data_IF_552819920516
#
_entry.id   IF_552819920516
#
_cell.length_a   1.000
_cell.length_b   1.000
_cell.length_c   1.000
_cell.angle_alpha   90.00
_cell.angle_beta   90.00
_cell.angle_gamma   90.00
#
_symmetry.space_group_name_H-M   'P 1'
#
loop_
_entity.id
_entity.type
_entity.pdbx_description
1 polymer ?
#
# COMPACT_ATOMS: atom_id res chain seq x y z
N UNK A 1 3.88 7.42 -7.71
CA UNK A 1 2.61 6.71 -7.91
C UNK A 1 1.89 6.85 -9.54
N UNK A 2 1.46 5.44 -9.80
CA UNK A 2 1.28 5.92 -11.80
C UNK A 2 0.70 4.58 -11.41
N UNK A 3 -0.28 4.77 -12.52
CA UNK A 3 -1.05 3.35 -13.34
C UNK A 3 -0.03 3.24 -14.72
N UNK A 4 0.17 1.60 -14.65
CA UNK A 4 0.87 0.59 -15.88
C UNK A 4 1.02 1.37 -17.24
N UNK A 5 -0.67 1.63 -17.41
CA UNK A 5 -1.14 2.17 -18.77
C UNK A 5 -1.03 3.69 -19.01
N UNK A 6 -0.18 4.35 -18.14
CA UNK A 6 0.15 5.76 -18.20
C UNK A 6 2.24 5.32 -18.24
N UNK A 7 2.69 4.87 -17.51
CA UNK A 7 4.06 4.75 -17.70
C UNK A 7 4.65 5.74 -18.33
N UNK A 8 4.35 5.37 -19.81
CA UNK A 8 5.57 6.03 -20.83
C UNK A 8 5.91 7.81 -20.44
N UNK A 9 4.58 8.82 -20.14
CA UNK A 9 5.08 9.82 -19.94
C UNK A 9 5.71 9.65 -18.21
N UNK A 10 5.62 8.81 -17.50
CA UNK A 10 5.93 8.54 -15.90
C UNK A 10 7.29 8.48 -16.28
N UNK A 11 7.86 7.58 -16.96
CA UNK A 11 8.91 7.36 -17.28
C UNK A 11 10.21 8.36 -18.52
N UNK A 12 9.37 9.05 -18.85
CA UNK A 12 9.59 10.12 -19.49
C UNK A 12 10.12 11.44 -18.25
N UNK A 13 9.45 11.73 -17.41
CA UNK A 13 9.54 12.44 -16.37
C UNK A 13 10.52 12.44 -15.67
N UNK A 14 10.84 10.61 -15.24
CA UNK A 14 11.71 10.33 -14.40
C UNK A 14 12.65 9.88 -14.95
N UNK A 15 13.37 10.12 -16.25
CA UNK A 15 14.51 10.03 -16.49
C UNK A 15 14.82 11.60 -17.00
N UNK A 16 14.07 12.29 -16.63
CA UNK A 16 14.49 13.99 -16.79
C UNK A 16 15.13 14.56 -15.72
N UNK A 17 14.31 14.03 -14.74
CA UNK A 17 14.50 14.08 -12.97
C UNK A 17 15.99 13.68 -12.76
N UNK A 18 16.29 12.31 -13.13
CA UNK A 18 17.48 11.65 -13.37
C UNK A 18 18.18 12.72 -14.01
N UNK A 19 18.24 13.21 -15.21
CA UNK A 19 19.43 13.80 -16.02
C UNK A 19 19.44 15.27 -14.98
N UNK A 20 18.80 15.83 -14.76
CA UNK A 20 18.60 17.04 -13.14
C UNK A 20 19.23 16.91 -11.83
N UNK A 21 20.03 15.02 -12.06
CA UNK A 21 20.42 15.12 -10.36
C UNK A 21 19.53 14.58 -9.32
N UNK A 22 18.41 14.33 -9.70
CA UNK A 22 17.26 14.34 -8.38
C UNK A 22 17.22 12.16 -8.09
N UNK A 23 17.33 11.95 -7.27
CA UNK A 23 17.21 10.62 -6.88
C UNK A 23 15.60 9.83 -7.26
N UNK A 24 15.48 9.30 -8.22
CA UNK A 24 14.07 8.67 -8.49
C UNK A 24 14.40 7.36 -8.07
N UNK A 25 12.56 6.74 -7.67
CA UNK A 25 12.35 5.58 -7.70
C UNK A 25 11.29 5.35 -7.72
N UNK A 26 11.20 4.04 -9.13
CA UNK A 26 10.30 3.60 -10.04
C UNK A 26 9.53 2.09 -9.86
N UNK A 27 8.48 1.53 -9.94
CA UNK A 27 8.53 -0.02 -10.37
C UNK A 27 8.98 -0.51 -10.99
N UNK A 28 10.22 -0.11 -11.52
CA UNK A 28 10.65 -1.11 -12.29
C UNK A 28 12.03 -1.12 -11.82
N UNK A 29 12.81 -0.69 -10.50
CA UNK A 29 14.03 -0.33 -10.00
C UNK A 29 14.31 -1.53 -8.48
N UNK A 30 14.84 -2.31 -9.18
CA UNK A 30 14.82 -3.45 -8.42
C UNK A 30 13.39 -4.45 -7.70
N UNK A 31 12.63 -5.16 -8.35
CA UNK A 31 11.36 -6.13 -7.76
C UNK A 31 12.25 -7.55 -6.71
N UNK A 32 13.63 -7.48 -6.79
CA UNK A 32 14.15 -8.44 -5.74
C UNK A 32 13.18 -9.15 -4.55
N UNK A 33 12.34 -9.45 -4.22
CA UNK A 33 11.64 -9.65 -2.63
C UNK A 33 10.10 -9.46 -2.78
N UNK A 34 9.95 -8.65 -1.82
CA UNK A 34 8.23 -8.02 -1.79
C UNK A 34 8.12 -6.72 -2.10
N UNK A 35 7.66 -6.94 -3.74
CA UNK A 35 7.44 -5.51 -4.06
C UNK A 35 6.74 -4.31 -2.88
N UNK A 36 5.87 -5.07 -2.16
CA UNK A 36 5.16 -4.13 -1.38
C UNK A 36 6.07 -3.18 -0.27
N UNK A 37 7.11 -3.76 0.26
CA UNK A 37 7.96 -3.47 0.80
C UNK A 37 9.01 -2.67 0.57
N UNK A 38 9.24 -2.66 -0.88
CA UNK A 38 10.34 -1.86 -1.29
C UNK A 38 9.73 -0.65 -2.05
N UNK A 39 8.25 -0.38 -2.35
CA UNK A 39 7.18 0.82 -2.22
C UNK A 39 7.39 1.38 -1.11
N UNK A 40 6.76 0.50 0.04
CA UNK A 40 6.55 1.45 1.47
C UNK A 40 7.62 1.99 1.51
N UNK A 41 9.36 1.19 1.65
CA UNK A 41 10.14 2.01 2.09
C UNK A 41 10.75 2.95 0.94
N UNK A 42 10.09 2.85 -0.08
CA UNK A 42 10.62 4.32 -0.96
C UNK A 42 9.67 5.29 -0.61
N UNK A 43 8.46 5.15 -0.36
CA UNK A 43 7.64 6.20 0.09
C UNK A 43 7.71 6.58 1.67
N UNK A 44 8.26 5.70 2.62
CA UNK A 44 8.79 6.33 3.65
C UNK A 44 10.26 7.23 3.66
N UNK A 45 11.16 7.32 2.76
CA UNK A 45 12.10 7.84 2.10
C UNK A 45 12.41 8.84 1.41
N UNK A 46 11.04 9.04 0.86
CA UNK A 46 11.06 10.16 -0.04
C UNK A 46 10.32 11.40 0.55
N UNK A 47 10.84 12.90 -0.40
CA UNK A 47 10.73 14.23 0.30
C UNK A 47 9.30 14.18 -0.44
N UNK A 48 9.17 13.77 -1.98
CA UNK A 48 8.12 14.03 -2.74
C UNK A 48 7.65 12.91 -3.37
N UNK A 49 6.23 12.62 -3.64
CA UNK A 49 5.19 11.75 -4.06
C UNK A 49 4.32 11.82 -4.95
N UNK A 50 4.69 11.53 -6.33
CA UNK A 50 4.19 12.26 -7.47
C UNK A 50 2.76 11.15 -7.63
N UNK A 51 1.45 12.06 -7.94
CA UNK A 51 0.42 11.11 -7.83
C UNK A 51 0.29 11.55 -9.75
N UNK A 52 0.32 10.27 -10.76
CA UNK A 52 0.06 10.67 -11.48
C UNK A 52 -1.39 10.36 -11.93
N UNK A 53 -1.99 11.08 -12.22
CA UNK A 53 -3.96 11.26 -12.23
C UNK A 53 -4.14 10.98 -13.60
N UNK A 54 -5.19 10.06 -14.05
CA UNK A 54 -5.86 9.55 -14.96
C UNK A 54 -6.80 8.82 -14.52
N UNK A 55 -7.89 8.30 -15.62
CA UNK A 55 -9.12 7.51 -15.05
C UNK A 55 -8.27 5.99 -14.55
N UNK A 56 -7.56 5.46 -14.72
CA UNK A 56 -7.04 4.75 -14.66
C UNK A 56 -6.17 4.63 -13.45
N UNK A 57 -5.21 5.40 -13.03
CA UNK A 57 -4.70 5.66 -11.90
C UNK A 57 -6.24 5.63 -10.83
N UNK A 58 -7.40 6.21 -10.83
CA UNK A 58 -8.27 6.38 -10.38
C UNK A 58 -9.16 4.96 -10.09
N UNK A 59 -8.96 4.31 -10.81
CA UNK A 59 -10.09 3.01 -10.65
C UNK A 59 -8.46 1.69 -10.34
N UNK A 60 -7.70 2.12 -10.27
CA UNK A 60 -6.35 0.81 -9.49
C UNK A 60 -6.53 1.12 -7.96
N UNK A 61 -6.87 -0.33 -7.18
CA UNK A 61 -6.54 0.32 -5.71
C UNK A 61 -5.02 -0.13 -5.16
N UNK A 62 -4.09 -0.31 -6.12
CA UNK A 62 -2.38 -0.13 -5.77
C UNK A 62 -2.18 1.53 -5.79
N UNK A 63 -2.71 2.15 -6.27
CA UNK A 63 -2.40 3.61 -6.93
C UNK A 63 -3.27 4.30 -5.60
N UNK A 64 -4.58 4.21 -5.33
CA UNK A 64 -5.16 4.54 -4.58
C UNK A 64 -4.56 4.36 -3.03
N UNK A 65 -4.13 2.90 -2.49
CA UNK A 65 -3.20 2.68 -1.66
C UNK A 65 -1.67 3.46 -1.45
N UNK A 66 -1.40 2.94 -3.15
CA UNK A 66 0.01 4.31 -2.97
C UNK A 66 -0.17 5.82 -2.39
N UNK A 67 -1.56 6.09 -2.63
CA UNK A 67 -1.86 7.98 -2.12
C UNK A 67 -2.40 7.68 -1.33
N UNK A 68 -2.89 6.76 -0.24
CA UNK A 68 -3.31 6.72 1.07
C UNK A 68 -2.00 6.76 2.02
N UNK A 69 -0.91 5.88 2.01
CA UNK A 69 -0.02 5.75 2.47
C UNK A 69 1.06 7.14 2.27
N UNK A 70 1.41 7.24 1.26
CA UNK A 70 1.59 8.74 0.99
C UNK A 70 1.21 9.92 1.65
N UNK A 71 0.17 10.12 1.89
CA UNK A 71 -0.58 10.90 2.54
C UNK A 71 -0.27 10.63 4.20
N UNK A 72 -0.63 9.67 4.53
CA UNK A 72 -0.58 8.76 6.00
C UNK A 72 1.15 9.07 6.00
N UNK A 73 2.09 9.06 5.56
CA UNK A 73 3.53 9.33 5.98
C UNK A 73 4.04 11.14 5.95
N UNK A 74 2.52 11.24 5.72
CA UNK A 74 2.38 13.22 5.30
C UNK A 74 4.13 13.80 4.43
N UNK A 75 4.08 12.44 3.32
CA UNK A 75 4.67 12.99 2.08
C UNK A 75 4.10 14.40 1.20
N UNK A 76 5.18 14.97 0.84
CA UNK A 76 4.52 16.26 -0.09
C UNK A 76 4.19 15.33 -1.24
N UNK A 77 2.76 15.28 -1.36
CA UNK A 77 2.31 14.87 -2.69
C UNK A 77 2.15 16.04 -3.71
N UNK A 78 2.51 15.96 -4.76
CA UNK A 78 2.73 16.73 -6.00
C UNK A 78 1.69 15.71 -7.21
N UNK A 79 0.78 16.24 -7.60
CA UNK A 79 -0.51 15.97 -8.66
C UNK A 79 -0.25 15.98 -9.74
N UNK A 80 0.04 15.09 -10.77
CA UNK A 80 0.15 15.07 -12.03
C UNK A 80 -1.13 14.93 -12.75
N UNK A 81 -1.78 15.40 -14.30
CA UNK A 81 -2.59 15.39 -15.01
C UNK A 81 -0.94 14.77 -16.12
N UNK A 82 -1.45 13.17 -16.15
CA UNK A 82 -0.76 12.60 -17.18
C UNK A 82 -1.79 11.96 -18.35
N UNK A 83 -2.81 11.86 -18.13
CA UNK A 83 -3.85 11.91 -19.25
C UNK A 83 -5.34 12.55 -18.93
N UNK A 84 -5.53 12.97 -20.05
CA UNK A 84 -6.71 14.51 -19.76
C UNK A 84 -7.62 14.24 -20.79
N UNK A 85 -8.64 15.44 -20.59
CA UNK A 85 -9.25 16.25 -19.58
C UNK A 85 -9.23 15.42 -18.35
N UNK A 86 -8.81 15.40 -17.30
CA UNK A 86 -8.80 14.84 -16.22
C UNK A 86 -9.11 16.10 -14.89
N UNK A 87 -10.02 15.77 -13.84
CA UNK A 87 -10.33 16.74 -12.79
C UNK A 87 -10.29 15.18 -11.67
N UNK A 88 -10.14 15.20 -10.42
CA UNK A 88 -9.97 14.06 -9.66
C UNK A 88 -11.32 14.47 -8.65
N UNK A 89 -12.21 13.54 -8.35
CA UNK A 89 -12.84 13.31 -7.35
C UNK A 89 -13.21 12.43 -6.32
N UNK A 90 -14.08 12.55 -5.94
CA UNK A 90 -13.82 11.35 -4.62
C UNK A 90 -13.06 11.23 -3.71
N UNK A 91 -12.41 9.97 -3.08
CA UNK A 91 -11.19 9.99 -2.31
C UNK A 91 -10.04 10.86 -3.14
N UNK A 92 -9.64 10.31 -4.33
CA UNK A 92 -8.33 11.86 -5.15
C UNK A 92 -8.33 12.87 -5.10
N UNK A 93 -9.81 13.55 -5.00
CA UNK A 93 -10.21 14.89 -5.21
C UNK A 93 -9.72 15.59 -3.22
N UNK A 94 -10.30 14.49 -2.50
CA UNK A 94 -10.00 14.68 -0.99
C UNK A 94 -8.74 14.86 -0.62
N UNK A 95 -7.50 13.76 -1.48
CA UNK A 95 -5.87 13.90 -1.35
C UNK A 95 -5.33 14.87 -2.43
N UNK A 96 -5.71 15.39 -2.89
CA UNK A 96 -5.23 16.54 -3.66
C UNK A 96 -5.86 17.58 -3.68
N UNK A 97 -6.97 17.97 -2.87
CA UNK A 97 -7.33 18.83 -2.01
C UNK A 97 -6.57 19.95 -1.74
N UNK A 98 -6.31 21.57 -2.25
CA UNK A 98 -5.36 22.52 -1.80
C UNK A 98 -4.44 21.97 -2.77
N UNK A 99 -4.04 21.28 -3.83
CA UNK A 99 -2.46 21.17 -4.24
C UNK A 99 -2.84 21.86 -5.63
N UNK A 100 -1.81 22.39 -6.62
CA UNK A 100 -1.58 23.16 -7.90
C UNK A 100 -1.78 21.51 -9.31
N UNK A 101 -2.46 21.20 -9.77
CA UNK A 101 -2.33 19.62 -10.53
C UNK A 101 -1.55 20.63 -11.59
N UNK A 102 -0.19 19.95 -12.18
CA UNK A 102 0.49 19.99 -12.93
C UNK A 102 -0.03 19.43 -14.25
N UNK A 103 -0.31 19.80 -15.20
CA UNK A 103 -1.18 19.48 -16.18
C UNK A 103 -0.56 19.05 -17.48
N UNK A 104 -0.03 17.81 -17.65
CA UNK A 104 1.06 17.31 -18.89
C UNK A 104 -0.22 17.21 -20.16
N UNK A 105 -1.46 17.15 -19.75
CA UNK A 105 -1.99 16.87 -21.19
C UNK A 105 -2.42 18.27 -21.90
N UNK A 106 -2.70 19.53 -21.31
CA UNK A 106 -3.15 20.90 -21.59
C UNK A 106 -1.71 21.75 -22.05
N UNK A 107 -0.71 21.34 -21.54
CA UNK A 107 0.35 22.01 -22.01
C UNK A 107 0.61 21.35 -23.53
N UNK A 108 1.25 22.26 -24.11
CA UNK A 108 1.70 21.93 -25.40
C UNK A 108 3.23 21.36 -25.96
N UNK A 109 3.90 21.96 -25.06
CA UNK A 109 5.33 21.03 -24.57
C UNK A 109 5.39 20.22 -23.46
N UNK A 110 6.08 19.42 -23.15
CA UNK A 110 6.55 18.85 -22.05
C UNK A 110 7.14 19.64 -21.34
N UNK A 111 8.56 20.38 -21.91
CA UNK A 111 9.29 21.34 -21.14
C UNK A 111 8.31 22.43 -20.10
N UNK A 112 7.02 22.95 -20.38
CA UNK A 112 7.09 23.88 -19.61
C UNK A 112 6.21 22.89 -18.48
N UNK A 113 5.76 21.80 -18.69
CA UNK A 113 4.66 21.21 -17.62
C UNK A 113 6.01 20.74 -16.46
N UNK A 114 6.94 20.66 -17.29
CA UNK A 114 8.27 19.87 -16.41
C UNK A 114 8.72 21.03 -15.42
N UNK A 115 9.29 22.16 -16.07
CA UNK A 115 9.38 23.54 -15.55
C UNK A 115 8.64 23.65 -14.02
N UNK A 116 6.93 23.31 -14.10
CA UNK A 116 6.35 23.26 -12.88
C UNK A 116 6.74 22.16 -12.02
N UNK A 117 6.81 21.28 -12.11
CA UNK A 117 7.46 19.91 -11.22
C UNK A 117 8.76 20.86 -10.63
N UNK A 118 9.65 21.15 -11.62
CA UNK A 118 10.71 22.14 -10.90
C UNK A 118 10.46 23.07 -10.08
N UNK A 119 9.60 24.16 -10.26
CA UNK A 119 9.37 25.30 -9.52
C UNK A 119 8.89 24.84 -8.33
N UNK A 120 7.74 23.14 -8.17
CA UNK A 120 7.18 23.08 -7.06
C UNK A 120 7.90 22.42 -6.21
N UNK A 121 8.97 21.45 -6.77
CA UNK A 121 10.39 20.76 -5.70
C UNK A 121 10.91 22.01 -4.93
N UNK A 122 11.10 22.98 -6.02
CA UNK A 122 12.13 24.26 -5.43
C UNK A 122 11.06 24.94 -4.28
N UNK A 123 10.16 25.06 -4.75
CA UNK A 123 9.46 25.85 -3.34
C UNK A 123 9.10 25.18 -2.07
N UNK A 124 9.56 23.83 -2.26
CA UNK A 124 9.48 23.04 -0.96
C UNK A 124 10.84 22.86 -0.19
N UNK A 125 12.01 22.62 -1.31
CA UNK A 125 13.39 22.61 -1.40
C UNK A 125 14.06 23.55 0.35
N UNK A 126 14.55 22.36 1.55
CA UNK A 126 14.88 22.94 2.68
C UNK A 126 13.66 23.46 3.65
N UNK A 127 12.39 22.99 3.40
CA UNK A 127 11.69 23.20 4.31
C UNK A 127 11.08 21.89 4.79
N UNK A 128 11.65 21.70 6.15
CA UNK A 128 11.39 20.66 6.97
C UNK A 128 10.02 19.67 6.70
N UNK A 129 10.10 18.45 6.37
CA UNK A 129 8.62 17.94 6.91
C UNK A 129 8.54 18.39 8.19
N UNK A 130 7.64 18.71 8.56
CA UNK A 130 7.27 18.70 10.21
C UNK A 130 6.91 17.11 10.52
N UNK A 131 8.12 16.82 11.50
CA UNK A 131 8.68 15.92 12.00
C UNK A 131 8.16 16.28 13.18
N UNK A 132 7.12 15.69 13.77
CA UNK A 132 6.62 16.11 15.67
C UNK A 132 7.71 14.92 16.21
N UNK A 133 8.77 15.79 16.34
CA UNK A 133 9.88 15.38 17.10
C UNK A 133 8.86 15.36 18.67
N UNK A 134 9.03 14.39 19.36
CA UNK A 134 8.27 14.01 20.62
C UNK A 134 9.02 15.00 21.34
N UNK A 135 8.94 15.58 22.87
CA UNK A 135 9.75 16.64 23.14
C UNK A 135 10.29 15.62 24.60
N UNK A 136 11.73 15.51 24.29
CA UNK A 136 12.72 15.06 25.74
C UNK A 136 12.71 15.96 26.74
N UNK A 137 10.95 16.19 27.60
CA UNK A 137 11.74 16.96 28.85
C UNK A 137 11.57 16.14 30.24
N UNK A 138 12.87 16.35 30.41
CA UNK A 138 13.25 16.20 31.75
C UNK A 138 12.43 16.21 33.04
N UNK A 139 12.38 15.47 33.51
CA UNK A 139 12.01 15.19 35.11
C UNK A 139 10.92 16.52 35.75
N UNK A 140 9.64 15.67 36.51
CA UNK A 140 9.54 16.06 38.17
C UNK A 140 8.08 16.38 37.96
N UNK A 141 7.35 15.48 38.97
CA UNK A 141 8.15 14.71 40.04
C UNK A 141 6.44 13.50 40.01
N UNK A 142 7.34 12.04 41.00
CA UNK A 142 6.64 10.61 40.87
C UNK A 142 5.70 10.89 41.27
N UNK A 143 4.26 10.49 40.96
CA UNK A 143 2.92 10.30 41.38
C UNK A 143 3.24 8.52 41.65
N UNK A 144 3.09 8.28 42.87
CA UNK A 144 2.84 7.50 43.85
C UNK A 144 2.19 6.01 43.12
N UNK A 145 2.98 4.72 42.88
CA UNK A 145 2.94 3.62 42.87
C UNK A 145 1.55 3.59 43.48
N UNK A 146 0.73 3.52 42.06
CA UNK A 146 -0.57 2.44 42.56
C UNK A 146 -0.07 0.72 41.34
N UNK A 147 -0.01 -0.09 42.45
CA UNK A 147 0.56 -1.32 42.49
C UNK A 147 -0.85 -2.13 41.29
N UNK A 148 -0.18 -2.11 40.08
CA UNK A 148 -0.99 -2.65 39.02
C UNK A 148 0.21 -3.46 38.60
N UNK A 149 -0.42 -5.09 39.36
CA UNK A 149 0.25 -5.91 39.11
C UNK A 149 0.41 -6.17 37.64
N UNK A 150 1.29 -6.66 36.76
CA UNK A 150 1.53 -6.87 35.54
C UNK A 150 0.73 -8.03 35.05
N UNK A 151 -0.49 -7.81 34.56
CA UNK A 151 -0.92 -8.85 33.98
C UNK A 151 0.16 -9.33 32.95
N UNK A 152 0.83 -10.36 33.34
CA UNK A 152 1.46 -11.59 32.85
C UNK A 152 0.37 -12.45 32.09
N UNK A 153 -0.05 -11.97 30.94
CA UNK A 153 -0.72 -12.39 29.60
C UNK A 153 0.45 -14.04 29.22
N UNK A 154 -0.15 -14.84 30.24
CA UNK A 154 0.83 -16.42 30.10
C UNK A 154 0.17 -16.70 28.82
N UNK A 155 1.04 -16.14 27.85
CA UNK A 155 0.67 -17.08 26.40
C UNK A 155 2.14 -18.31 26.52
N UNK A 156 1.59 -19.55 26.78
CA UNK A 156 1.82 -21.53 26.77
C UNK A 156 2.29 -20.95 25.23
N UNK A 157 4.14 -21.22 25.08
CA UNK A 157 4.18 -21.67 23.48
C UNK A 157 3.17 -22.73 23.46
N UNK A 158 2.69 -22.10 22.58
CA UNK A 158 1.77 -23.13 21.60
C UNK A 158 2.77 -24.64 21.04
N UNK A 159 2.35 -25.14 20.88
CA UNK A 159 2.70 -26.70 20.67
C UNK A 159 3.28 -26.44 19.35
N UNK A 160 4.99 -27.27 18.75
CA UNK A 160 5.42 -27.23 17.36
C UNK A 160 4.19 -28.19 16.68
N UNK A 161 3.19 -26.62 15.95
CA UNK A 161 2.32 -27.51 14.78
C UNK A 161 2.87 -26.83 13.70
N UNK A 162 3.13 -28.09 13.10
CA UNK A 162 3.53 -27.74 11.58
C UNK A 162 2.37 -27.48 10.36
N UNK A 163 2.25 -26.59 10.00
CA UNK A 163 1.22 -25.71 8.62
C UNK A 163 1.26 -26.90 7.10
N UNK A 164 0.70 -27.71 6.98
CA UNK A 164 0.89 -28.07 5.31
C UNK A 164 1.04 -27.10 4.38
N UNK A 165 2.21 -27.32 3.79
CA UNK A 165 2.04 -26.23 2.50
C UNK A 165 1.77 -26.35 1.95
N UNK A 166 0.24 -27.10 1.96
CA UNK A 166 -1.04 -26.86 0.84
C UNK A 166 -2.47 -26.32 1.67
N UNK A 167 -2.55 -24.98 1.10
CA UNK A 167 -3.64 -24.38 2.26
C UNK A 167 -4.58 -25.62 2.10
N UNK A 168 -5.60 -25.54 1.27
CA UNK A 168 -6.40 -27.08 1.27
C UNK A 168 -6.75 -27.70 2.33
N UNK A 169 -5.93 -27.90 2.69
CA UNK A 169 -5.85 -29.45 4.00
C UNK A 169 -5.43 -28.80 5.12
N UNK A 170 -5.55 -27.42 5.42
CA UNK A 170 -5.67 -26.90 6.67
C UNK A 170 -7.04 -26.80 7.41
N UNK A 171 -7.09 -27.14 8.88
CA UNK A 171 -8.24 -27.14 9.58
C UNK A 171 -8.63 -25.65 9.86
N UNK A 172 -9.73 -25.52 10.66
CA UNK A 172 -10.26 -24.49 11.36
C UNK A 172 -9.32 -23.60 12.06
N UNK A 173 -8.81 -24.73 13.07
CA UNK A 173 -7.65 -24.74 13.72
C UNK A 173 -5.95 -24.21 13.62
N UNK A 174 -5.48 -24.25 12.10
CA UNK A 174 -4.63 -24.47 11.50
C UNK A 174 -4.61 -23.12 10.67
N UNK A 175 -6.26 -22.63 10.46
CA UNK A 175 -6.05 -21.32 10.03
C UNK A 175 -6.06 -20.60 10.86
N UNK A 176 -6.86 -20.77 12.72
CA UNK A 176 -6.11 -19.48 13.76
C UNK A 176 -5.08 -19.69 13.75
N UNK A 177 -4.26 -20.52 13.93
CA UNK A 177 -3.11 -20.93 14.29
C UNK A 177 -2.18 -19.92 13.23
N UNK A 178 -2.26 -20.22 11.80
CA UNK A 178 -1.73 -19.15 10.90
C UNK A 178 -1.57 -17.40 11.43
N UNK A 179 -3.11 -17.21 11.51
CA UNK A 179 -3.44 -15.83 11.95
C UNK A 179 -2.12 -15.43 13.06
N UNK A 180 -2.59 -16.41 13.82
CA UNK A 180 -1.73 -15.49 15.55
C UNK A 180 -0.09 -15.62 15.04
N UNK A 181 0.10 -16.79 14.33
CA UNK A 181 2.16 -16.85 14.25
C UNK A 181 2.55 -15.88 13.55
N UNK A 182 1.44 -15.02 12.38
CA UNK A 182 1.36 -14.33 11.51
C UNK A 182 1.36 -12.86 11.80
N UNK A 183 0.68 -12.52 12.65
CA UNK A 183 0.17 -11.55 13.69
C UNK A 183 -0.61 -10.75 12.91
N UNK A 184 -1.98 -11.59 12.39
CA UNK A 184 -2.94 -11.54 11.29
C UNK A 184 -4.27 -11.12 12.62
N UNK A 185 -4.11 -11.07 13.58
CA UNK A 185 -5.28 -11.15 14.83
C UNK A 185 -6.39 -10.61 13.99
N UNK A 186 -6.33 -9.13 13.67
CA UNK A 186 -7.35 -7.97 13.44
C UNK A 186 -8.33 -8.72 12.42
N UNK A 187 -7.70 -9.61 11.94
CA UNK A 187 -8.72 -10.34 10.51
C UNK A 187 -9.67 -11.42 11.09
N UNK A 188 -9.17 -12.00 12.32
CA UNK A 188 -9.78 -13.25 13.02
C UNK A 188 -11.40 -13.21 13.18
N UNK A 189 -11.79 -11.91 13.86
CA UNK A 189 -13.43 -11.43 13.78
C UNK A 189 -14.13 -12.32 12.68
N UNK A 190 -13.68 -11.91 10.94
CA UNK A 190 -13.69 -12.57 10.38
C UNK A 190 -13.44 -14.20 9.70
N UNK A 191 -12.11 -14.40 9.97
CA UNK A 191 -11.71 -15.65 9.28
C UNK A 191 -11.68 -16.63 10.33
N UNK A 192 -11.95 -16.59 11.58
CA UNK A 192 -12.02 -17.75 12.36
C UNK A 192 -12.78 -18.88 12.42
N UNK A 193 -13.92 -19.21 11.67
CA UNK A 193 -14.65 -20.16 11.30
C UNK A 193 -14.25 -20.64 10.06
N UNK A 194 -13.21 -20.18 9.13
CA UNK A 194 -12.66 -20.86 7.61
C UNK A 194 -11.64 -21.30 7.79
N UNK A 195 -11.73 -22.75 7.30
CA UNK A 195 -10.61 -23.61 6.74
C UNK A 195 -10.08 -23.68 5.48
N UNK A 196 -8.95 -24.26 5.54
CA UNK A 196 -8.32 -23.77 4.62
C UNK A 196 -9.01 -23.46 3.26
N UNK A 197 -9.65 -24.46 2.44
CA UNK A 197 -10.96 -24.12 1.51
C UNK A 197 -11.38 -22.89 1.21
N UNK A 198 -11.90 -22.62 2.04
CA UNK A 198 -12.43 -21.55 2.51
C UNK A 198 -11.72 -19.94 2.39
N UNK A 199 -10.54 -20.18 3.18
CA UNK A 199 -9.94 -19.43 3.25
C UNK A 199 -8.70 -18.97 1.60
N UNK A 200 -8.73 -20.10 0.98
CA UNK A 200 -8.25 -20.03 -0.24
C UNK A 200 -9.08 -19.50 -1.08
N UNK A 201 -10.55 -19.38 -1.35
CA UNK A 201 -11.56 -18.66 -1.89
C UNK A 201 -11.50 -17.59 -1.50
N UNK A 202 -11.58 -17.28 -0.76
CA UNK A 202 -11.47 -15.68 0.18
C UNK A 202 -9.98 -15.40 -0.27
N UNK A 203 -9.08 -15.84 -0.05
CA UNK A 203 -7.76 -14.81 -1.22
C UNK A 203 -7.96 -14.78 -2.80
N UNK A 204 -8.30 -15.89 -3.74
CA UNK A 204 -9.05 -15.90 -5.23
C UNK A 204 -9.69 -14.81 -5.01
N UNK A 205 -10.90 -14.06 -4.32
CA UNK A 205 -11.58 -13.09 -4.48
C UNK A 205 -11.08 -11.81 -4.20
N UNK A 206 -9.83 -11.57 -3.02
CA UNK A 206 -9.18 -10.90 -2.79
C UNK A 206 -8.13 -10.24 -4.29
N UNK A 207 -8.16 -11.25 -4.50
CA UNK A 207 -7.00 -11.31 -5.87
C UNK A 207 -7.81 -10.76 -7.50
N UNK A 208 -8.82 -11.12 -7.44
CA UNK A 208 -9.93 -10.93 -8.39
C UNK A 208 -10.38 -9.74 -8.61
N UNK A 209 -10.46 -9.31 -7.63
CA UNK A 209 -11.37 -8.05 -6.73
C UNK A 209 -10.69 -7.07 -5.62
N UNK A 210 -9.75 -6.92 -5.63
CA UNK A 210 -8.68 -5.84 -4.31
C UNK A 210 -9.86 -4.95 -4.33
N UNK A 211 -10.21 -4.28 -4.60
CA UNK A 211 -10.61 -3.12 -3.67
C UNK A 211 -11.98 -3.19 -3.11
N UNK A 212 -13.11 -3.60 -3.98
CA UNK A 212 -14.24 -4.54 -3.11
C UNK A 212 -14.32 -4.86 -2.70
N UNK A 213 -13.00 -6.00 -2.15
CA UNK A 213 -12.62 -7.17 -1.35
C UNK A 213 -12.15 -6.47 -0.11
N UNK A 214 -11.76 -5.32 0.02
CA UNK A 214 -10.93 -4.54 1.21
C UNK A 214 -12.52 -4.01 1.80
N UNK A 215 -12.67 -3.05 0.91
CA UNK A 215 -13.76 -2.69 1.36
C UNK A 215 -15.09 -3.21 1.99
N UNK A 216 -15.07 -4.57 1.90
CA UNK A 216 -16.05 -5.20 2.05
C UNK A 216 -15.73 -6.24 3.66
N UNK A 217 -14.45 -6.58 3.78
CA UNK A 217 -13.85 -6.81 4.97
C UNK A 217 -14.15 -6.06 5.93
N UNK A 218 -13.59 -4.78 5.16
CA UNK A 218 -13.86 -3.70 6.64
C UNK A 218 -14.95 -3.28 6.83
N UNK A 219 -15.74 -3.27 5.95
CA UNK A 219 -17.02 -3.41 6.72
C UNK A 219 -17.59 -4.35 7.56
N UNK A 220 -17.63 -5.39 7.45
CA UNK A 220 -17.89 -6.73 8.16
C UNK A 220 -16.86 -6.64 9.32
N UNK A 221 -15.52 -6.14 9.54
CA UNK A 221 -14.90 -5.92 10.74
C UNK A 221 -15.31 -4.78 11.36
N UNK A 222 -15.92 -3.66 10.98
CA UNK A 222 -16.77 -2.86 11.51
C UNK A 222 -18.12 -3.26 12.34
N UNK A 223 -18.53 -3.96 12.11
CA UNK A 223 -19.87 -4.58 12.17
C UNK A 223 -19.83 -5.47 13.24
N UNK A 224 -18.60 -6.15 13.38
CA UNK A 224 -18.54 -7.02 14.47
C UNK A 224 -18.04 -6.33 16.05
N UNK A 225 -18.20 -5.35 15.98
CA UNK A 225 -17.56 -3.91 16.78
C UNK A 225 -15.97 -4.31 16.80
N UNK A 226 -15.17 -4.80 16.08
CA UNK A 226 -13.88 -5.09 16.02
C UNK A 226 -13.12 -3.76 15.38
N UNK A 227 -11.52 -3.67 15.64
CA UNK A 227 -10.95 -2.78 15.44
C UNK A 227 -11.46 -2.44 13.47
N UNK A 228 -10.57 -1.37 13.25
CA UNK A 228 -10.49 -0.81 11.80
C UNK A 228 -9.69 -1.50 11.05
N UNK A 229 -9.60 -2.50 10.66
CA UNK A 229 -8.76 -2.85 9.64
C UNK A 229 -7.66 -2.40 8.94
N UNK A 230 -6.55 -2.57 9.78
CA UNK A 230 -5.29 -1.88 8.92
C UNK A 230 -4.44 -2.19 7.96
N UNK A 231 -4.74 -1.78 6.53
CA UNK A 231 -4.34 -1.55 4.99
C UNK A 231 -2.89 -2.61 5.46
N UNK A 232 -2.05 -2.72 6.35
CA UNK A 232 -0.70 -3.05 6.85
C UNK A 232 -1.12 -4.42 6.88
N UNK A 233 -1.53 -4.67 7.34
CA UNK A 233 -2.61 -6.15 7.66
C UNK A 233 -3.26 -6.71 6.86
N UNK A 234 -3.98 -6.43 5.85
CA UNK A 234 -4.72 -6.67 4.85
C UNK A 234 -3.58 -7.18 3.73
N UNK A 235 -2.45 -6.39 3.46
CA UNK A 235 -1.49 -6.90 2.65
C UNK A 235 -0.45 -8.05 3.05
N UNK A 236 -0.46 -8.04 4.22
CA UNK A 236 0.61 -9.02 4.81
C UNK A 236 -0.37 -10.32 4.70
N UNK A 237 -1.52 -10.09 5.31
CA UNK A 237 -2.88 -11.69 4.61
C UNK A 237 -2.03 -11.96 3.63
N UNK A 238 -2.53 -11.37 2.51
CA UNK A 238 -2.17 -11.60 0.85
C UNK A 238 -0.82 -12.09 0.66
N UNK A 239 0.22 -11.62 1.17
CA UNK A 239 1.48 -12.64 0.99
C UNK A 239 1.76 -13.64 1.80
N UNK A 240 1.21 -13.47 2.93
CA UNK A 240 1.52 -14.77 3.52
C UNK A 240 0.43 -15.95 3.17
N UNK A 241 -0.58 -15.60 2.88
CA UNK A 241 -1.21 -16.95 2.48
C UNK A 241 -0.87 -17.22 0.78
N UNK A 242 -0.46 -16.09 -0.14
CA UNK A 242 0.38 -16.99 -1.09
C UNK A 242 1.29 -17.82 -1.31
N UNK A 243 2.14 -17.76 0.31
CA UNK A 243 2.69 -19.07 0.24
C UNK A 243 2.56 -20.56 0.18
N UNK A 244 1.26 -20.37 0.42
CA UNK A 244 0.40 -21.80 0.64
C UNK A 244 -0.64 -22.06 -0.08
N UNK A 245 -0.74 -21.33 -1.12
CA UNK A 245 -1.33 -21.76 -2.32
C UNK A 245 -1.17 -22.05 -3.77
N UNK A 246 -0.87 -23.25 -4.01
CA UNK A 246 -0.41 -24.13 -5.40
C UNK A 246 -0.32 -23.22 -6.72
N UNK A 247 0.81 -22.59 -6.88
CA UNK A 247 0.70 -22.62 -8.06
C UNK A 247 -0.45 -23.08 -9.14
N UNK A 248 -1.25 -22.55 -9.69
CA UNK A 248 -2.35 -24.00 -10.60
C UNK A 248 -1.05 -22.99 -12.11
N UNK A 249 -0.31 -24.51 -12.71
CA UNK A 249 -0.11 -24.01 -14.41
C UNK A 249 -1.17 -24.07 -15.18
N UNK A 250 -1.67 -23.02 -15.30
CA UNK A 250 -3.15 -22.31 -15.65
C UNK A 250 -3.68 -20.95 -15.15
N UNK A 251 -2.98 -20.17 -14.76
CA UNK A 251 -2.73 -19.09 -14.01
C UNK A 251 -1.31 -18.49 -14.35
N UNK A 252 -0.96 -18.65 -15.67
CA UNK A 252 0.19 -17.72 -16.27
C UNK A 252 -0.85 -16.20 -16.31
N UNK A 253 0.22 -15.31 -15.49
CA UNK A 253 -0.04 -13.76 -15.70
C UNK A 253 -0.82 -13.47 -17.06
N UNK A 254 -2.38 -13.14 -17.05
CA UNK A 254 -3.01 -12.03 -17.97
C UNK A 254 -2.08 -11.02 -17.60
N UNK A 255 -0.43 -10.71 -17.30
CA UNK A 255 0.23 -9.89 -17.75
C UNK A 255 1.46 -10.39 -19.26
N UNK A 256 1.21 -10.72 -20.06
CA UNK A 256 1.82 -10.62 -21.46
C UNK A 256 1.22 -11.54 -22.40
N UNK A 257 0.32 -11.27 -22.62
CA UNK A 257 -0.14 -11.21 -24.73
C UNK A 257 0.86 -10.29 -25.33
N UNK A 258 2.45 -10.45 -25.35
CA UNK A 258 2.90 -9.88 -26.13
C UNK A 258 2.78 -10.38 -26.88
N UNK A 259 1.90 -10.56 -28.04
CA UNK A 259 2.20 -10.94 -30.03
C UNK A 259 3.96 -10.99 -29.66
N UNK A 260 4.08 -12.25 -30.19
CA UNK A 260 5.23 -12.47 -31.07
C UNK A 260 5.27 -13.76 -32.47
N UNK A 261 5.54 -12.87 -33.63
CA UNK A 261 5.38 -13.72 -34.55
C UNK A 261 4.74 -14.85 -35.46
N UNK A 262 3.94 -14.21 -36.48
CA UNK A 262 4.90 -13.83 -37.65
C UNK A 262 3.35 -12.48 -38.12
#
# INVERSE_FOLDING_TARGET
SYSHQDKELVYQIGKRLEEDNFRIWLDRDNMYGSPTRAMAHAIENTDFVFICMSDSYKKSGYCEMEAHYAYQQQRRVIPLIVKGPYHADGWLGLLTTNKMYIDFHKVSNFDEAYSKIIQEISRHRGKSIPTMSTPVGNHGPAPHSVDIKPATVVTAPLPPRTLSHTLTLWSEDDVKYFFQIKQLQAMLPICAGMDGSTLSGLYTMCRTNSNAMYDSLKAELTESNSKILPIVTYLKFLEEVKKYVPITPGSANVASVVCNLM
#
